data_IF_602203676448
#
_entry.id   IF_602203676448
#
_cell.length_a   1.000
_cell.length_b   1.000
_cell.length_c   1.000
_cell.angle_alpha   90.00
_cell.angle_beta   90.00
_cell.angle_gamma   90.00
#
_symmetry.space_group_name_H-M   'P 1'
#
loop_
_entity.id
_entity.type
_entity.pdbx_description
1 polymer ?
#
# COMPACT_ATOMS: atom_id res chain seq x y z
N UNK A 1 -48.36 -48.70 -42.15
CA UNK A 1 -48.90 -47.75 -41.33
C UNK A 1 -48.49 -46.77 -40.74
N UNK A 2 -49.12 -45.82 -40.68
CA UNK A 2 -49.03 -44.29 -40.21
C UNK A 2 -49.31 -43.99 -38.79
N UNK A 3 -48.10 -43.73 -37.98
CA UNK A 3 -48.63 -43.08 -36.60
C UNK A 3 -48.04 -41.84 -36.74
N UNK A 4 -48.69 -40.62 -36.13
CA UNK A 4 -48.68 -39.15 -36.58
C UNK A 4 -48.64 -38.40 -35.72
N UNK A 5 -47.70 -37.81 -34.94
CA UNK A 5 -47.83 -36.68 -34.41
C UNK A 5 -48.26 -36.75 -33.05
N UNK A 6 -47.63 -36.32 -32.15
CA UNK A 6 -47.90 -34.92 -31.43
C UNK A 6 -46.60 -33.87 -30.83
N UNK A 7 -46.85 -32.93 -31.42
CA UNK A 7 -45.75 -31.82 -30.87
C UNK A 7 -46.20 -30.82 -29.90
N UNK A 8 -45.74 -30.92 -28.79
CA UNK A 8 -46.17 -29.76 -27.71
C UNK A 8 -45.17 -29.32 -27.21
N UNK A 9 -45.55 -27.98 -28.14
CA UNK A 9 -44.60 -26.35 -27.73
C UNK A 9 -45.69 -26.10 -26.98
N UNK A 10 -44.61 -25.86 -25.41
CA UNK A 10 -45.56 -24.31 -24.25
C UNK A 10 -44.06 -24.23 -23.65
N UNK A 11 -44.18 -23.42 -22.93
CA UNK A 11 -44.29 -22.23 -23.28
C UNK A 11 -43.05 -21.12 -22.69
N UNK A 12 -42.40 -19.97 -23.15
CA UNK A 12 -41.35 -19.51 -22.49
C UNK A 12 -42.10 -18.31 -21.62
N UNK A 13 -41.64 -18.42 -20.01
CA UNK A 13 -42.54 -17.68 -19.59
C UNK A 13 -41.29 -16.81 -18.93
N UNK A 14 -41.17 -15.70 -19.48
CA UNK A 14 -40.38 -14.20 -18.81
C UNK A 14 -41.35 -14.09 -18.00
N UNK A 15 -40.83 -14.18 -16.47
CA UNK A 15 -41.30 -13.48 -15.43
C UNK A 15 -40.61 -12.56 -15.32
N UNK A 16 -41.28 -11.13 -15.11
CA UNK A 16 -41.21 -9.62 -14.83
C UNK A 16 -40.35 -9.22 -13.61
N UNK A 17 -39.63 -8.53 -13.83
CA UNK A 17 -38.48 -8.07 -12.52
C UNK A 17 -39.14 -7.25 -11.49
N UNK A 18 -38.72 -8.02 -10.76
CA UNK A 18 -39.27 -6.94 -9.09
C UNK A 18 -38.03 -6.36 -9.03
N UNK A 19 -38.22 -4.69 -9.29
CA UNK A 19 -38.05 -3.84 -8.74
C UNK A 19 -37.55 -3.57 -7.43
N UNK A 20 -36.80 -4.67 -6.53
CA UNK A 20 -36.55 -3.77 -5.95
C UNK A 20 -36.38 -2.43 -5.48
N UNK A 21 -36.73 -1.65 -4.92
CA UNK A 21 -36.79 -0.26 -4.04
C UNK A 21 -35.91 -0.82 -2.61
N UNK A 22 -34.57 -0.63 -2.96
CA UNK A 22 -33.82 -0.69 -1.81
C UNK A 22 -33.96 1.10 -1.53
N UNK A 23 -34.71 0.84 -0.08
CA UNK A 23 -34.57 1.83 0.89
C UNK A 23 -33.68 2.29 1.76
N UNK A 24 -33.18 3.08 1.35
CA UNK A 24 -32.10 3.15 2.19
C UNK A 24 -32.34 3.85 3.38
N UNK A 25 -31.00 3.03 4.47
CA UNK A 25 -31.37 3.36 5.56
C UNK A 25 -31.11 4.78 5.76
N UNK A 26 -31.70 5.58 6.68
CA UNK A 26 -31.81 6.58 7.57
C UNK A 26 -30.53 7.03 8.25
N UNK A 27 -29.62 7.00 7.95
CA UNK A 27 -28.29 7.58 8.40
C UNK A 27 -28.50 8.62 9.09
N UNK A 28 -27.99 8.83 10.89
CA UNK A 28 -28.24 10.17 11.07
C UNK A 28 -27.24 11.03 10.55
N UNK A 29 -27.99 12.83 9.76
CA UNK A 29 -27.05 13.59 9.33
C UNK A 29 -26.34 13.87 10.24
N UNK A 30 -25.11 13.77 10.44
CA UNK A 30 -23.65 14.30 10.88
C UNK A 30 -24.21 15.99 11.14
N UNK A 31 -23.64 17.02 11.94
CA UNK A 31 -23.81 17.79 12.57
C UNK A 31 -22.83 18.68 11.65
N UNK A 32 -23.94 19.82 10.73
CA UNK A 32 -23.70 21.10 10.03
C UNK A 32 -22.22 21.59 11.00
N UNK A 33 -20.87 21.54 10.15
CA UNK A 33 -19.58 21.75 10.72
C UNK A 33 -19.84 23.10 9.78
N UNK A 34 -19.08 23.98 11.06
CA UNK A 34 -19.03 25.62 11.03
C UNK A 34 -18.26 26.21 10.05
N UNK A 35 -18.89 27.10 9.05
CA UNK A 35 -18.04 27.55 8.44
C UNK A 35 -16.64 28.29 8.74
N UNK A 36 -15.37 28.27 8.42
CA UNK A 36 -14.54 28.78 8.60
C UNK A 36 -14.16 29.94 8.59
N UNK A 37 -14.50 30.69 9.43
CA UNK A 37 -14.43 32.30 9.51
C UNK A 37 -12.88 32.61 9.54
N UNK A 38 -12.98 33.34 8.21
CA UNK A 38 -11.34 34.26 7.90
C UNK A 38 -11.27 34.96 9.26
N UNK A 39 -9.83 34.82 9.82
CA UNK A 39 -9.33 35.20 10.65
C UNK A 39 -8.15 35.91 9.35
N UNK A 40 -8.80 37.60 9.15
CA UNK A 40 -7.19 38.68 9.43
C UNK A 40 -6.53 38.68 10.74
N UNK A 41 -5.09 38.52 10.46
CA UNK A 41 -4.22 39.35 11.20
C UNK A 41 -3.31 39.70 10.74
N UNK A 42 -2.87 40.85 10.87
CA UNK A 42 -1.61 41.64 10.31
C UNK A 42 0.09 40.87 9.97
N UNK A 43 0.32 41.16 8.64
CA UNK A 43 1.64 41.01 8.63
C UNK A 43 2.47 42.48 9.04
N UNK A 44 3.65 41.96 10.19
CA UNK A 44 4.63 42.70 10.81
C UNK A 44 6.23 42.68 9.63
N UNK A 45 6.26 43.80 8.68
CA UNK A 45 7.81 44.26 8.34
C UNK A 45 8.38 44.62 9.42
N UNK A 46 9.81 44.08 9.71
CA UNK A 46 10.64 44.58 10.04
C UNK A 46 11.66 45.05 9.06
N UNK A 47 12.38 46.71 9.37
CA UNK A 47 13.18 47.71 8.69
C UNK A 47 14.52 47.09 9.31
N UNK A 48 15.16 46.97 8.32
CA UNK A 48 17.07 47.60 8.51
C UNK A 48 17.58 47.08 9.72
N UNK A 49 19.30 46.59 8.99
CA UNK A 49 20.27 47.35 9.56
C UNK A 49 21.29 45.95 9.30
N UNK A 50 22.14 46.60 8.23
CA UNK A 50 23.73 45.72 7.83
C UNK A 50 24.72 45.98 9.02
N UNK A 51 25.13 44.98 9.27
CA UNK A 51 26.53 44.89 9.50
C UNK A 51 27.48 43.60 9.02
N UNK A 52 28.84 44.42 8.65
CA UNK A 52 29.70 43.84 8.12
C UNK A 52 30.87 42.92 9.18
N UNK A 53 31.12 41.28 8.64
CA UNK A 53 32.27 40.61 8.58
C UNK A 53 32.79 40.42 10.16
N UNK A 54 33.57 38.63 10.20
CA UNK A 54 34.39 38.45 9.24
C UNK A 54 34.41 37.29 8.93
N UNK A 55 35.37 36.73 7.51
CA UNK A 55 35.49 35.01 7.59
C UNK A 55 36.41 34.08 8.36
N UNK A 56 35.74 32.84 8.34
CA UNK A 56 36.06 32.02 9.35
C UNK A 56 35.51 29.96 8.39
N UNK A 57 36.01 29.60 7.87
CA UNK A 57 36.77 28.53 7.33
C UNK A 57 35.35 27.52 6.61
N UNK A 58 36.44 26.84 5.90
CA UNK A 58 35.33 26.01 4.68
C UNK A 58 34.27 24.96 5.93
N UNK A 59 33.24 24.85 5.40
CA UNK A 59 32.69 23.77 5.89
C UNK A 59 32.58 22.56 4.56
N UNK A 60 33.02 21.60 5.16
CA UNK A 60 33.54 20.42 4.33
C UNK A 60 32.41 20.08 3.16
N UNK A 61 32.71 20.13 2.29
CA UNK A 61 32.55 19.15 0.82
C UNK A 61 31.12 18.48 1.26
N UNK A 62 30.17 18.10 1.36
CA UNK A 62 29.31 17.52 1.08
C UNK A 62 29.64 16.89 -0.62
N UNK A 63 30.18 15.66 -0.03
CA UNK A 63 30.29 14.66 -1.61
C UNK A 63 28.84 14.26 -1.77
N UNK A 64 28.82 14.71 -2.87
CA UNK A 64 27.42 14.36 -3.71
C UNK A 64 27.65 13.37 -3.79
N UNK A 65 26.98 12.08 -2.76
CA UNK A 65 26.95 10.89 -3.30
C UNK A 65 25.78 10.78 -4.14
N UNK A 66 26.23 10.10 -5.17
CA UNK A 66 25.09 9.30 -6.11
C UNK A 66 24.23 8.64 -5.58
N UNK A 67 22.83 7.93 -6.10
CA UNK A 67 21.84 7.93 -5.78
C UNK A 67 22.11 6.06 -4.54
N UNK A 68 22.11 6.44 -3.54
CA UNK A 68 21.88 5.13 -2.80
C UNK A 68 21.97 3.96 -3.34
N UNK A 69 22.73 3.22 -3.29
CA UNK A 69 22.53 1.83 -3.94
C UNK A 69 21.10 1.29 -3.53
N UNK A 70 20.26 0.67 -3.77
CA UNK A 70 18.50 0.04 -3.42
C UNK A 70 19.01 -1.51 -2.90
N UNK A 71 18.66 -2.05 -2.19
CA UNK A 71 18.46 -2.97 -1.75
C UNK A 71 16.58 -3.72 -1.83
N UNK A 72 16.41 -4.87 -2.14
CA UNK A 72 14.81 -5.19 -2.45
C UNK A 72 15.04 -6.44 -1.72
N UNK A 73 13.83 -6.95 -1.36
CA UNK A 73 13.94 -8.12 -0.79
C UNK A 73 12.09 -8.31 -0.50
N UNK A 74 11.73 -9.75 -0.62
CA UNK A 74 10.16 -10.26 -1.31
C UNK A 74 10.04 -10.94 -0.19
N UNK A 75 8.67 -11.18 0.24
CA UNK A 75 8.39 -12.47 1.19
C UNK A 75 8.18 -13.45 1.25
N UNK A 76 8.30 -13.82 -0.44
CA UNK A 76 8.50 -15.06 -1.13
C UNK A 76 9.83 -15.59 -1.32
N UNK A 77 10.21 -14.86 -1.17
CA UNK A 77 11.81 -15.34 -1.42
C UNK A 77 12.71 -14.42 -0.56
N UNK A 78 12.88 -14.23 0.96
CA UNK A 78 13.57 -12.80 1.29
C UNK A 78 15.37 -13.05 0.92
N UNK A 79 15.50 -11.88 1.00
CA UNK A 79 17.36 -11.60 1.07
C UNK A 79 17.62 -12.11 2.43
N UNK A 80 18.86 -12.90 2.59
CA UNK A 80 19.11 -13.30 4.15
C UNK A 80 20.08 -12.57 4.49
N UNK A 81 20.51 -11.46 3.75
CA UNK A 81 21.67 -10.35 4.12
C UNK A 81 20.65 -8.72 4.26
N UNK A 82 19.66 -8.94 4.09
CA UNK A 82 18.82 -7.85 3.76
C UNK A 82 18.51 -7.97 5.62
N UNK A 83 18.01 -6.67 6.48
CA UNK A 83 17.71 -7.05 7.75
C UNK A 83 16.40 -6.70 7.44
N UNK A 84 15.44 -6.90 6.78
CA UNK A 84 14.14 -7.22 6.89
C UNK A 84 13.57 -8.59 7.00
N UNK A 85 13.16 -8.42 8.25
CA UNK A 85 12.18 -9.50 8.86
C UNK A 85 10.29 -9.51 8.61
N UNK A 86 9.69 -10.12 7.68
CA UNK A 86 8.53 -10.63 7.61
C UNK A 86 7.98 -11.50 8.53
N UNK A 87 7.23 -10.50 9.66
CA UNK A 87 6.84 -10.92 10.78
C UNK A 87 5.38 -11.63 10.40
N UNK A 88 4.60 -11.04 9.47
CA UNK A 88 3.33 -11.64 8.91
C UNK A 88 3.38 -11.17 7.93
N UNK A 89 2.71 -12.19 6.90
CA UNK A 89 2.36 -11.85 5.28
C UNK A 89 0.78 -12.90 5.00
N UNK A 90 0.12 -12.13 5.38
CA UNK A 90 -1.60 -12.82 5.39
C UNK A 90 -2.35 -12.24 4.17
N UNK A 91 -3.10 -13.39 3.48
CA UNK A 91 -3.94 -12.96 2.55
C UNK A 91 -4.93 -13.60 2.53
N UNK A 92 -6.32 -13.23 2.60
CA UNK A 92 -7.99 -13.63 2.88
C UNK A 92 -8.85 -13.27 1.56
N UNK A 93 -8.84 -14.56 0.98
CA UNK A 93 -9.96 -14.50 -0.53
C UNK A 93 -11.11 -15.58 0.17
N UNK A 94 -12.28 -14.44 0.25
CA UNK A 94 -13.64 -15.17 0.66
C UNK A 94 -14.29 -16.05 -0.45
N UNK A 95 -13.87 -15.91 -1.86
CA UNK A 95 -14.12 -16.45 -2.70
C UNK A 95 -13.54 -17.79 -3.31
N UNK A 96 -12.34 -17.70 -2.56
CA UNK A 96 -11.40 -19.21 -2.68
C UNK A 96 -10.89 -18.85 -3.82
N UNK A 97 -10.59 -18.12 -4.85
CA UNK A 97 -10.02 -17.99 -5.96
C UNK A 97 -11.08 -18.62 -7.14
N UNK A 98 -12.43 -18.87 -6.75
CA UNK A 98 -13.11 -18.93 -7.70
C UNK A 98 -14.65 -18.35 -7.89
N UNK A 99 -14.76 -17.26 -7.12
CA UNK A 99 -15.75 -16.15 -7.54
C UNK A 99 -15.56 -15.06 -7.93
N UNK A 100 -16.05 -14.48 -8.89
CA UNK A 100 -15.89 -13.36 -9.27
C UNK A 100 -15.87 -12.34 -8.35
N UNK A 101 -15.31 -11.01 -7.97
CA UNK A 101 -15.81 -9.77 -6.96
C UNK A 101 -15.55 -10.22 -5.85
N UNK A 102 -15.23 -11.23 -5.39
CA UNK A 102 -14.79 -11.96 -4.03
C UNK A 102 -14.08 -11.02 -3.41
N UNK A 103 -14.06 -10.91 -2.12
CA UNK A 103 -13.57 -9.40 -1.29
C UNK A 103 -12.20 -10.50 -1.03
N UNK A 104 -11.15 -9.33 -1.24
CA UNK A 104 -9.92 -10.17 -0.85
C UNK A 104 -9.17 -9.52 0.09
N UNK A 105 -8.69 -9.58 1.33
CA UNK A 105 -7.93 -8.83 2.31
C UNK A 105 -6.71 -8.80 2.81
N UNK A 106 -5.63 -8.63 2.72
CA UNK A 106 -4.34 -8.36 3.00
C UNK A 106 -3.66 -8.02 4.24
N UNK A 107 -2.71 -8.16 5.03
CA UNK A 107 -2.10 -7.78 6.17
C UNK A 107 -1.04 -8.14 6.24
N UNK A 108 0.12 -6.90 6.58
CA UNK A 108 1.34 -7.73 6.99
C UNK A 108 1.92 -6.75 7.85
N UNK A 109 2.73 -7.26 8.80
CA UNK A 109 3.63 -7.07 9.73
C UNK A 109 4.86 -6.96 8.95
N UNK A 110 5.92 -5.57 8.94
CA UNK A 110 7.36 -6.10 8.81
C UNK A 110 8.08 -5.54 10.18
N UNK A 111 9.29 -6.20 10.49
CA UNK A 111 10.20 -5.58 11.01
C UNK A 111 11.72 -5.28 10.41
N UNK A 112 12.73 -3.55 10.83
CA UNK A 112 13.80 -3.88 10.65
C UNK A 112 14.62 -4.77 11.88
N UNK A 113 15.63 -6.11 11.20
CA UNK A 113 16.04 -6.96 12.95
C UNK A 113 16.98 -6.53 12.88
N UNK A 114 17.62 -5.31 11.97
CA UNK A 114 19.06 -4.77 12.78
C UNK A 114 18.92 -4.38 14.14
N UNK A 115 20.07 -4.51 15.05
CA UNK A 115 20.19 -3.61 16.33
C UNK A 115 20.90 -2.80 16.14
N UNK A 116 21.41 -2.02 15.01
CA UNK A 116 22.07 -0.79 15.42
C UNK A 116 21.92 0.29 13.81
N UNK A 117 21.22 -0.05 12.63
CA UNK A 117 21.15 0.07 11.84
C UNK A 117 19.76 0.93 11.02
N UNK A 118 19.75 1.95 11.11
CA UNK A 118 18.58 2.63 10.59
C UNK A 118 18.23 2.57 9.40
N UNK A 119 16.76 2.04 8.69
CA UNK A 119 16.62 1.88 6.88
C UNK A 119 16.44 2.71 7.02
N UNK A 120 16.82 3.58 5.72
CA UNK A 120 16.37 4.52 4.86
C UNK A 120 15.50 4.47 3.60
N UNK A 121 14.92 5.64 3.53
CA UNK A 121 13.89 5.46 2.37
C UNK A 121 13.23 4.48 2.26
N UNK A 122 12.45 4.05 3.10
CA UNK A 122 12.30 2.72 3.00
C UNK A 122 10.78 2.56 2.38
N UNK A 123 10.40 2.03 1.00
CA UNK A 123 8.89 1.86 0.24
C UNK A 123 9.05 0.34 0.46
N UNK A 124 7.26 -0.11 0.99
CA UNK A 124 6.95 -1.31 1.00
C UNK A 124 5.49 -0.70 -0.01
N UNK A 125 5.66 -2.09 -0.96
CA UNK A 125 4.70 -2.53 -1.93
C UNK A 125 4.57 -3.53 -1.54
N UNK A 126 2.98 -3.57 -1.44
CA UNK A 126 1.60 -4.81 -1.06
C UNK A 126 1.13 -5.11 -2.33
N UNK A 127 1.51 -6.07 -3.02
CA UNK A 127 1.34 -6.89 -4.41
C UNK A 127 0.32 -7.88 -4.00
N UNK A 128 -0.80 -8.14 -4.92
CA UNK A 128 -1.82 -9.03 -4.98
C UNK A 128 -1.52 -9.98 -6.14
N UNK A 129 -1.01 -10.85 -6.52
CA UNK A 129 -0.09 -11.88 -7.25
C UNK A 129 -1.40 -12.51 -7.96
N UNK A 130 -1.21 -12.15 -9.51
CA UNK A 130 -2.07 -14.41 -9.54
C UNK A 130 -0.96 -15.69 -9.58
N UNK A 131 -1.60 -16.54 -10.49
CA UNK A 131 -0.80 -17.80 -10.25
C UNK A 131 0.34 -18.35 -10.68
N UNK A 132 0.61 -17.20 -12.01
CA UNK A 132 2.10 -16.52 -12.92
C UNK A 132 2.79 -15.80 -12.13
N UNK A 133 2.53 -15.44 -10.74
CA UNK A 133 3.30 -14.10 -10.77
C UNK A 133 3.07 -12.49 -11.08
N UNK A 134 2.01 -12.49 -11.88
CA UNK A 134 1.29 -11.09 -12.47
C UNK A 134 0.69 -10.23 -11.17
N UNK A 135 1.65 -8.92 -11.02
CA UNK A 135 1.09 -8.42 -10.28
C UNK A 135 -0.37 -7.68 -11.11
N UNK A 136 -1.54 -7.67 -9.69
CA UNK A 136 -3.19 -7.67 -10.27
C UNK A 136 -3.28 -6.28 -9.79
N UNK A 137 -2.83 -6.01 -8.79
CA UNK A 137 -2.98 -4.30 -7.56
C UNK A 137 -1.98 -4.50 -6.97
N UNK A 138 -1.22 -3.54 -6.98
CA UNK A 138 -0.50 -2.88 -6.04
C UNK A 138 -0.31 -1.87 -5.25
N UNK A 139 -0.23 -1.48 -3.55
CA UNK A 139 -0.50 -0.53 -2.86
C UNK A 139 1.07 -0.09 -2.53
N UNK A 140 1.54 0.99 -2.23
CA UNK A 140 3.02 1.33 -2.42
C UNK A 140 2.51 2.21 -0.87
N UNK A 141 3.75 2.25 -0.22
CA UNK A 141 3.73 3.43 1.10
C UNK A 141 5.12 3.64 1.42
N UNK A 142 5.36 4.90 1.64
CA UNK A 142 6.57 5.39 1.86
C UNK A 142 6.66 5.50 3.16
N UNK A 143 7.35 4.63 4.25
CA UNK A 143 7.31 5.00 5.35
C UNK A 143 8.72 5.98 5.68
N UNK A 144 9.78 6.27 4.53
CA UNK A 144 10.70 7.30 5.02
C UNK A 144 11.80 5.94 5.82
N UNK A 145 11.63 6.25 7.13
CA UNK A 145 12.96 5.36 7.98
C UNK A 145 12.44 4.38 8.97
N UNK A 146 13.02 3.36 8.92
CA UNK A 146 12.54 2.28 10.00
C UNK A 146 13.90 1.95 11.10
N UNK A 147 13.83 2.22 11.71
CA UNK A 147 14.76 2.24 13.30
C UNK A 147 15.18 0.97 13.47
N UNK A 148 16.18 0.42 14.30
CA UNK A 148 16.32 -0.93 14.24
C UNK A 148 15.06 -1.66 15.28
N UNK A 149 14.87 -2.52 15.15
CA UNK A 149 13.47 -3.36 15.74
C UNK A 149 12.59 -2.56 15.63
N UNK A 150 12.48 -1.34 14.80
CA UNK A 150 10.43 -1.07 14.49
C UNK A 150 9.86 -2.00 13.32
N UNK A 151 9.26 -2.27 14.00
CA UNK A 151 8.04 -2.86 13.04
C UNK A 151 6.94 -1.77 11.96
N UNK A 152 6.62 -2.08 11.44
CA UNK A 152 5.78 -1.51 10.59
C UNK A 152 4.50 -2.56 10.14
N UNK A 153 2.82 -2.12 10.08
CA UNK A 153 1.90 -3.06 10.03
C UNK A 153 1.41 -1.97 8.58
N UNK A 154 0.91 -2.86 7.69
CA UNK A 154 0.45 -2.42 6.71
C UNK A 154 -1.01 -3.40 6.50
N UNK A 155 -1.80 -2.50 6.16
CA UNK A 155 -3.23 -2.91 5.96
C UNK A 155 -3.87 -2.31 4.71
N UNK A 156 -3.94 -2.45 3.44
CA UNK A 156 -4.73 -1.77 2.40
C UNK A 156 -5.94 -1.20 2.44
N UNK A 157 -7.01 -2.51 3.14
CA UNK A 157 -8.39 -2.55 3.72
C UNK A 157 -8.63 -3.86 2.40
N UNK A 158 -9.68 -3.29 1.74
CA UNK A 158 -10.43 -4.77 0.93
C UNK A 158 -10.42 -4.49 -0.37
N UNK A 159 -10.07 -5.22 -1.03
CA UNK A 159 -9.73 -5.24 -2.82
C UNK A 159 -10.91 -6.25 -3.14
N UNK A 160 -11.03 -6.33 -4.65
CA UNK A 160 -11.70 -7.00 -5.09
C UNK A 160 -11.27 -8.29 -6.29
N UNK A 161 -11.21 -9.38 -5.84
CA UNK A 161 -10.76 -10.15 -7.17
C UNK A 161 -11.93 -10.38 -8.47
N UNK A 162 -11.83 -9.28 -9.14
CA UNK A 162 -12.35 -9.26 -10.79
C UNK A 162 -12.12 -10.35 -11.08
N UNK A 163 -11.18 -10.88 -11.41
CA UNK A 163 -10.32 -11.69 -12.67
C UNK A 163 -10.61 -12.85 -12.59
N UNK A 164 -11.22 -13.59 -11.07
CA UNK A 164 -11.70 -15.37 -11.06
C UNK A 164 -11.02 -15.89 -10.91
N UNK A 165 -9.98 -16.13 -10.45
CA UNK A 165 -8.11 -16.81 -10.43
C UNK A 165 -7.98 -17.25 -8.95
N UNK A 166 -7.37 -17.45 -8.61
CA UNK A 166 -6.43 -17.18 -6.97
C UNK A 166 -5.65 -16.42 -7.03
N UNK A 167 -5.91 -15.20 -5.80
CA UNK A 167 -4.75 -14.42 -5.78
C UNK A 167 -4.40 -14.99 -4.68
N UNK A 168 -2.57 -14.52 -4.60
CA UNK A 168 -1.81 -14.35 -3.15
C UNK A 168 -1.37 -12.93 -2.99
N UNK A 169 -0.97 -12.77 -1.92
CA UNK A 169 -0.53 -11.50 -1.46
C UNK A 169 1.09 -12.00 -1.46
N UNK A 170 1.66 -10.70 -2.05
CA UNK A 170 3.13 -10.55 -1.82
C UNK A 170 3.58 -8.93 -1.41
N UNK A 171 4.92 -9.13 -0.65
CA UNK A 171 5.54 -7.90 0.17
C UNK A 171 6.77 -7.60 -0.09
N UNK A 172 6.92 -6.26 -1.25
CA UNK A 172 8.25 -6.27 -1.28
C UNK A 172 8.53 -5.17 -0.73
N UNK A 173 9.67 -5.30 -0.11
CA UNK A 173 10.36 -3.85 0.73
C UNK A 173 11.94 -3.71 -0.05
N UNK A 174 11.87 -2.07 -0.42
CA UNK A 174 12.76 -1.69 -0.89
C UNK A 174 13.01 -0.70 -0.15
N UNK A 175 14.97 -0.68 0.19
CA UNK A 175 15.45 0.18 1.26
C UNK A 175 16.78 0.73 0.57
N UNK A 176 17.63 1.67 0.96
CA UNK A 176 18.63 2.26 1.33
C UNK A 176 19.69 0.91 1.28
N UNK A 177 20.83 1.24 0.63
CA UNK A 177 21.90 0.17 1.15
C UNK A 177 22.57 0.86 2.38
N UNK A 178 22.52 -0.17 3.55
CA UNK A 178 23.31 0.34 4.77
C UNK A 178 24.87 0.10 4.48
N UNK A 179 25.42 1.58 3.72
CA UNK A 179 27.03 1.45 3.97
C UNK A 179 27.96 1.24 5.27
N UNK A 180 28.20 -0.13 5.28
CA UNK A 180 29.15 -0.22 6.48
C UNK A 180 30.33 0.83 6.10
N UNK A 181 30.43 1.45 7.06
CA UNK A 181 32.19 2.39 7.30
C UNK A 181 32.94 1.30 7.34
N UNK A 182 33.34 1.18 6.27
CA UNK A 182 34.83 0.54 6.67
C UNK A 182 35.77 0.74 7.91
N UNK A 183 35.73 0.66 8.60
CA UNK A 183 36.48 0.77 9.84
C UNK A 183 37.97 0.56 9.51
N UNK A 184 38.63 2.01 10.25
CA UNK A 184 39.74 2.66 10.10
C UNK A 184 40.58 0.60 10.61
N UNK A 185 41.29 0.74 9.81
CA UNK A 185 42.87 -0.30 10.24
C UNK A 185 43.68 0.32 10.47
#
# INVERSE_FOLDING_TARGET
MKNLKLRTLAGVLFAVAATAAFAQPNYPQAPKRPKPSASATSSPSPNATATDAPSGTASPTTTATGPAKRVTTSSDRPDPKAPIKFDSVNCYDSGYGSKFNSEMRLDAAISNSSKTDTLKNVVIKYQLINLDNAVVQEWVEKTGALKPGQSYKINPGVARNTIGTKLNGKVVVEFDEIQKKDGAK
#
